data_IF_601546474525
#
_entry.id   IF_601546474525
#
_cell.length_a   1.000
_cell.length_b   1.000
_cell.length_c   1.000
_cell.angle_alpha   90.00
_cell.angle_beta   90.00
_cell.angle_gamma   90.00
#
_symmetry.space_group_name_H-M   'P 1'
#
loop_
_entity.id
_entity.type
_entity.pdbx_description
1 polymer ?
#
# COMPACT_ATOMS: atom_id res chain seq x y z
N UNK A 1 30.02 -62.22 2.06
CA UNK A 1 30.47 -60.94 1.64
C UNK A 1 28.65 -60.66 0.72
N UNK A 2 28.78 -61.10 -0.38
CA UNK A 2 27.19 -61.19 -1.65
C UNK A 2 25.70 -60.90 -0.42
N UNK A 3 25.31 -61.73 0.73
CA UNK A 3 24.41 -61.73 1.46
C UNK A 3 24.56 -60.40 2.15
N UNK A 4 25.76 -59.76 2.64
CA UNK A 4 25.93 -58.55 3.49
C UNK A 4 25.80 -57.33 2.83
N UNK A 5 26.66 -57.42 1.73
CA UNK A 5 26.44 -56.47 0.39
C UNK A 5 24.75 -56.07 0.24
N UNK A 6 23.95 -57.12 0.11
CA UNK A 6 22.67 -57.16 0.13
C UNK A 6 21.76 -56.21 0.73
N UNK A 7 21.79 -57.26 1.89
CA UNK A 7 21.35 -56.32 3.24
C UNK A 7 21.52 -55.00 3.35
N UNK A 8 22.72 -54.49 3.09
CA UNK A 8 23.24 -52.81 2.91
C UNK A 8 22.65 -52.48 2.07
N UNK A 9 22.36 -52.82 0.71
CA UNK A 9 21.62 -52.13 -0.50
C UNK A 9 20.04 -52.19 -0.28
N UNK A 10 19.49 -52.80 0.54
CA UNK A 10 18.26 -52.86 0.86
C UNK A 10 17.81 -52.28 1.77
N UNK A 11 18.78 -51.76 2.76
CA UNK A 11 18.56 -50.73 4.13
C UNK A 11 18.92 -49.46 3.34
N UNK A 12 19.59 -49.33 2.62
CA UNK A 12 19.81 -47.57 2.08
C UNK A 12 18.62 -47.42 0.80
N UNK A 13 18.08 -48.73 0.47
CA UNK A 13 17.31 -48.35 -0.43
C UNK A 13 15.90 -48.02 0.38
N UNK A 14 15.79 -48.70 1.28
CA UNK A 14 14.45 -48.43 2.37
C UNK A 14 14.45 -47.14 2.80
N UNK A 15 15.55 -46.24 3.30
CA UNK A 15 16.36 -45.30 3.85
C UNK A 15 15.54 -44.03 2.83
N UNK A 16 16.58 -44.21 1.64
CA UNK A 16 16.15 -43.41 0.40
C UNK A 16 14.92 -43.40 -0.29
N UNK A 17 13.90 -44.02 -0.15
CA UNK A 17 12.56 -44.41 -0.52
C UNK A 17 12.22 -43.68 0.84
N UNK A 18 12.35 -44.00 2.13
CA UNK A 18 10.98 -43.22 3.02
C UNK A 18 11.93 -41.81 3.01
N UNK A 19 12.87 -41.15 2.60
CA UNK A 19 13.20 -39.86 2.69
C UNK A 19 13.09 -39.04 1.54
N UNK A 20 12.53 -39.66 0.33
CA UNK A 20 12.02 -39.56 -0.82
C UNK A 20 10.30 -39.31 -0.56
N UNK A 21 9.55 -39.85 0.11
CA UNK A 21 8.17 -39.66 0.48
C UNK A 21 8.44 -38.54 1.75
N UNK A 22 9.19 -38.76 2.14
CA UNK A 22 9.13 -37.16 2.99
C UNK A 22 8.78 -35.96 2.50
N UNK A 23 10.31 -35.71 1.87
CA UNK A 23 10.39 -34.82 0.60
C UNK A 23 9.23 -34.35 -0.56
N UNK A 24 8.35 -35.31 -0.75
CA UNK A 24 7.45 -35.68 -1.58
C UNK A 24 6.07 -35.15 -1.09
N UNK A 25 5.85 -35.48 0.15
CA UNK A 25 4.88 -35.32 0.92
C UNK A 25 5.15 -33.73 1.57
N UNK A 26 6.50 -33.14 1.83
CA UNK A 26 6.65 -31.68 2.34
C UNK A 26 6.32 -30.74 1.75
N UNK A 27 6.34 -31.35 -0.51
CA UNK A 27 6.64 -29.96 -1.06
C UNK A 27 4.44 -30.33 -1.25
N UNK A 28 4.15 -31.15 -1.55
CA UNK A 28 2.91 -30.92 -1.60
C UNK A 28 2.21 -30.28 -0.20
N UNK A 29 2.71 -30.05 1.45
CA UNK A 29 1.99 -29.29 2.18
C UNK A 29 2.53 -27.72 1.79
N UNK A 30 3.70 -27.64 1.23
CA UNK A 30 4.20 -26.49 0.90
C UNK A 30 3.35 -26.05 0.12
N UNK A 31 2.73 -26.75 -1.45
CA UNK A 31 2.11 -25.82 -2.08
C UNK A 31 0.32 -26.02 -1.78
N UNK A 32 0.04 -26.70 -0.82
CA UNK A 32 -0.88 -25.92 0.10
C UNK A 32 -1.38 -25.12 0.88
N UNK A 33 -0.18 -24.78 1.58
CA UNK A 33 -0.07 -23.18 2.21
C UNK A 33 0.42 -22.11 1.58
N UNK A 34 1.19 -22.60 0.24
CA UNK A 34 1.03 -21.04 -0.67
C UNK A 34 -0.57 -21.20 -1.32
N UNK A 35 -1.26 -21.92 -1.42
CA UNK A 35 -2.60 -21.84 -2.11
C UNK A 35 -2.99 -21.04 -1.19
N UNK A 36 -3.59 -21.39 0.27
CA UNK A 36 -4.18 -21.10 1.39
C UNK A 36 -3.44 -19.45 1.49
N UNK A 37 -2.55 -19.44 1.51
CA UNK A 37 -1.72 -17.87 1.19
C UNK A 37 -2.12 -16.96 0.98
N UNK A 38 -2.40 -17.36 -0.71
CA UNK A 38 -2.84 -16.55 -1.81
C UNK A 38 -3.98 -16.47 -2.01
N UNK A 39 -5.19 -17.44 -1.21
CA UNK A 39 -6.69 -16.94 -1.06
C UNK A 39 -6.81 -15.78 -0.15
N UNK A 40 -5.88 -15.79 1.21
CA UNK A 40 -5.97 -14.78 1.38
C UNK A 40 -5.63 -13.49 1.23
N UNK A 41 -4.37 -13.57 0.68
CA UNK A 41 -3.94 -11.89 -0.01
C UNK A 41 -5.29 -11.24 -0.76
N UNK A 42 -5.66 -12.53 -2.01
CA UNK A 42 -6.75 -12.03 -2.87
C UNK A 42 -7.99 -11.48 -2.25
N UNK A 43 -8.43 -12.22 -0.54
CA UNK A 43 -9.32 -11.86 -0.15
C UNK A 43 -9.17 -10.42 0.06
N UNK A 44 -7.75 -10.16 1.13
CA UNK A 44 -7.95 -8.71 2.09
C UNK A 44 -7.14 -7.74 1.13
N UNK A 45 -6.79 -8.00 -0.34
CA UNK A 45 -6.48 -7.33 -1.08
C UNK A 45 -7.15 -6.64 -1.91
N UNK A 46 -8.86 -7.30 -2.39
CA UNK A 46 -9.72 -6.89 -3.22
C UNK A 46 -10.63 -6.39 -1.81
N UNK A 47 -10.96 -6.41 -0.69
CA UNK A 47 -11.37 -5.82 0.24
C UNK A 47 -11.02 -4.37 0.49
N UNK A 48 -9.30 -4.17 0.58
CA UNK A 48 -8.59 -2.96 0.66
C UNK A 48 -9.06 -2.13 -0.78
N UNK A 49 -8.98 -2.81 -1.76
CA UNK A 49 -9.30 -2.46 -3.34
C UNK A 49 -10.41 -1.25 -3.22
N UNK A 50 -11.92 -1.67 -2.90
CA UNK A 50 -12.91 -1.27 -3.01
C UNK A 50 -13.00 -0.52 -1.67
N UNK A 51 -12.63 -0.56 -0.91
CA UNK A 51 -12.50 0.67 0.32
C UNK A 51 -11.38 2.03 -0.13
N UNK A 52 -10.47 1.66 -0.64
CA UNK A 52 -9.38 2.80 -1.29
C UNK A 52 -10.08 3.29 -2.32
N UNK A 53 -10.62 2.59 -3.80
CA UNK A 53 -11.38 3.03 -4.98
C UNK A 53 -12.48 3.98 -3.90
N UNK A 54 -13.30 3.63 -3.17
CA UNK A 54 -14.50 4.53 -2.76
C UNK A 54 -14.17 5.67 -2.08
N UNK A 55 -12.78 6.05 -1.29
CA UNK A 55 -12.39 7.01 -0.53
C UNK A 55 -11.75 7.83 -1.50
N UNK A 56 -10.85 7.05 -2.31
CA UNK A 56 -9.43 8.32 -3.32
C UNK A 56 -10.68 9.38 -4.24
N UNK A 57 -11.91 9.12 -4.68
CA UNK A 57 -11.95 10.83 -5.44
C UNK A 57 -12.94 11.29 -4.79
N UNK A 58 -13.40 11.22 -3.70
CA UNK A 58 -13.27 11.80 -2.45
C UNK A 58 -12.28 13.09 -1.71
N UNK A 59 -11.53 11.92 -1.78
CA UNK A 59 -9.96 12.79 -1.03
C UNK A 59 -9.36 13.41 -2.33
N UNK A 60 -9.19 13.01 -3.58
CA UNK A 60 -8.84 14.24 -4.70
C UNK A 60 -9.43 15.64 -4.66
N UNK A 61 -10.94 15.18 -5.11
CA UNK A 61 -11.56 16.37 -4.85
C UNK A 61 -11.61 17.93 -3.95
N UNK A 62 -11.16 16.99 -2.68
CA UNK A 62 -10.69 18.03 -2.12
C UNK A 62 -9.30 18.91 -2.15
N UNK A 63 -8.20 18.17 -2.68
CA UNK A 63 -7.10 18.77 -2.62
C UNK A 63 -7.12 19.37 -4.59
N UNK A 64 -8.24 18.74 -5.72
CA UNK A 64 -8.47 19.34 -6.80
C UNK A 64 -9.71 19.52 -6.69
N UNK A 65 -10.18 20.81 -6.45
CA UNK A 65 -11.74 21.33 -6.18
C UNK A 65 -11.68 21.52 -7.72
N UNK A 66 -13.07 20.91 -8.32
CA UNK A 66 -13.36 20.57 -9.81
C UNK A 66 -12.33 19.99 -10.80
N UNK A 67 -11.65 18.93 -9.98
CA UNK A 67 -10.96 17.82 -10.53
C UNK A 67 -11.50 16.44 -10.12
N UNK A 68 -11.04 15.50 -11.36
CA UNK A 68 -11.94 14.17 -10.79
C UNK A 68 -10.28 13.01 -11.18
N UNK A 69 -10.44 12.32 -10.03
CA UNK A 69 -9.72 11.11 -9.86
C UNK A 69 -9.94 10.01 -9.70
N UNK A 70 -9.81 8.79 -10.43
CA UNK A 70 -9.89 7.80 -10.01
C UNK A 70 -8.67 6.67 -10.07
N UNK A 71 -8.99 5.31 -9.45
CA UNK A 71 -8.14 4.22 -9.19
C UNK A 71 -8.22 3.04 -10.47
N UNK A 72 -7.52 2.62 -11.28
CA UNK A 72 -7.77 1.63 -11.91
C UNK A 72 -6.75 0.67 -11.77
N UNK A 73 -7.53 -0.40 -12.00
CA UNK A 73 -6.64 -2.16 -11.85
C UNK A 73 -6.09 -2.34 -13.42
N UNK A 74 -5.02 -2.27 -13.40
CA UNK A 74 -4.30 -3.00 -14.94
C UNK A 74 -4.43 -4.00 -15.63
N UNK A 75 -4.76 -5.31 -14.51
CA UNK A 75 -5.44 -6.28 -14.90
C UNK A 75 -6.24 -6.84 -13.67
N UNK A 76 -7.25 -6.63 -14.32
CA UNK A 76 -8.80 -6.84 -13.50
C UNK A 76 -8.79 -8.29 -13.21
N UNK A 77 -8.93 -9.40 -13.92
CA UNK A 77 -8.98 -10.63 -14.22
C UNK A 77 -7.95 -11.19 -13.38
N UNK A 78 -6.63 -10.62 -12.80
CA UNK A 78 -5.64 -11.49 -11.62
C UNK A 78 -5.26 -10.23 -10.86
N UNK A 79 -6.20 -10.32 -9.83
CA UNK A 79 -5.71 -9.54 -8.60
C UNK A 79 -4.69 -9.89 -8.10
N UNK A 80 -3.99 -10.77 -8.05
CA UNK A 80 -2.62 -11.02 -7.56
C UNK A 80 -1.48 -10.43 -7.92
N UNK A 81 -1.92 -10.04 -9.39
CA UNK A 81 -0.46 -9.19 -9.80
C UNK A 81 -0.80 -8.46 -10.30
N UNK A 82 -2.52 -7.52 -10.23
CA UNK A 82 -2.43 -6.29 -11.07
C UNK A 82 -1.58 -5.12 -10.10
N UNK A 83 -1.61 -4.56 -11.32
CA UNK A 83 -1.22 -3.17 -10.90
C UNK A 83 -2.43 -1.86 -10.64
N UNK A 84 -1.77 -1.15 -9.80
CA UNK A 84 -3.10 0.25 -9.94
C UNK A 84 -2.53 1.11 -10.35
N UNK A 85 -2.87 1.54 -11.52
CA UNK A 85 -2.84 3.01 -12.20
C UNK A 85 -3.95 4.42 -11.25
N UNK A 86 -3.35 5.22 -11.43
CA UNK A 86 -3.96 6.50 -11.07
C UNK A 86 -4.25 7.53 -12.65
N UNK A 87 -5.49 7.38 -12.62
CA UNK A 87 -6.24 8.74 -13.67
C UNK A 87 -6.27 9.77 -13.19
N UNK A 88 -6.50 10.50 -13.18
CA UNK A 88 -6.15 12.19 -12.34
C UNK A 88 -6.74 13.38 -13.39
N UNK A 89 -7.54 14.09 -13.40
CA UNK A 89 -7.97 15.39 -14.17
C UNK A 89 -7.75 16.26 -13.24
N UNK A 90 -6.89 17.18 -13.21
CA UNK A 90 -6.97 18.42 -12.59
C UNK A 90 -7.75 19.41 -13.03
N UNK A 91 -8.18 20.33 -12.33
CA UNK A 91 -9.24 21.29 -12.63
C UNK A 91 -9.15 22.03 -14.54
N UNK A 92 -9.67 22.44 -15.10
CA UNK A 92 -9.33 22.46 -16.67
C UNK A 92 -8.26 21.92 -17.27
N UNK A 93 -8.31 20.64 -17.68
CA UNK A 93 -7.24 19.99 -17.94
C UNK A 93 -8.09 18.62 -18.17
N UNK A 94 -7.69 17.72 -19.41
CA UNK A 94 -8.09 16.57 -20.09
C UNK A 94 -7.75 14.95 -19.02
N UNK A 95 -8.25 14.41 -18.72
CA UNK A 95 -7.79 13.02 -17.92
C UNK A 95 -6.29 12.61 -18.35
N UNK A 96 -5.41 12.82 -17.45
CA UNK A 96 -4.41 12.16 -17.59
C UNK A 96 -3.64 10.69 -16.63
N UNK A 97 -2.63 10.04 -17.24
CA UNK A 97 -2.32 9.38 -16.31
C UNK A 97 -1.10 10.11 -14.92
N UNK A 98 -1.01 9.73 -14.03
CA UNK A 98 -0.43 10.16 -13.20
C UNK A 98 1.11 10.17 -13.46
N UNK A 99 1.88 9.79 -14.66
CA UNK A 99 2.99 9.99 -15.25
C UNK A 99 3.56 11.35 -16.39
N UNK A 100 1.78 11.99 -16.49
CA UNK A 100 2.11 12.89 -17.46
C UNK A 100 1.59 14.00 -16.46
N UNK A 101 1.43 14.09 -15.33
CA UNK A 101 1.18 15.40 -14.57
C UNK A 101 2.43 16.02 -14.37
N UNK A 102 2.19 17.70 -14.15
CA UNK A 102 3.61 18.48 -13.55
C UNK A 102 3.84 17.54 -12.46
N UNK A 103 5.12 18.42 -11.59
CA UNK A 103 5.82 17.45 -10.40
C UNK A 103 4.43 18.16 -9.71
N UNK A 104 4.04 19.14 -9.47
CA UNK A 104 3.39 19.31 -8.23
C UNK A 104 1.99 18.84 -7.69
N UNK A 105 1.29 18.62 -9.36
CA UNK A 105 0.05 17.62 -9.33
C UNK A 105 0.41 16.12 -9.29
N UNK A 106 1.59 15.71 -9.65
CA UNK A 106 2.30 14.19 -9.03
C UNK A 106 2.10 13.87 -7.27
N UNK A 107 2.70 15.14 -6.85
CA UNK A 107 2.91 14.90 -5.23
C UNK A 107 1.60 14.91 -5.02
N UNK A 108 0.85 16.05 -5.06
CA UNK A 108 -0.35 16.27 -4.80
C UNK A 108 -1.35 14.61 -5.02
N UNK A 109 -1.60 14.55 -6.16
CA UNK A 109 -2.32 12.93 -6.41
C UNK A 109 -1.28 11.82 -6.05
N UNK A 110 -0.54 11.59 -5.50
CA UNK A 110 0.67 10.80 -4.26
C UNK A 110 -0.12 10.96 -2.80
N UNK A 111 -0.15 12.32 -2.41
CA UNK A 111 -0.40 12.35 -1.43
C UNK A 111 -2.70 12.07 -1.49
N UNK A 112 -2.91 12.47 -2.43
CA UNK A 112 -4.55 11.85 -2.09
C UNK A 112 -4.31 10.49 -2.32
N UNK A 113 -3.68 9.71 -3.07
CA UNK A 113 -3.85 8.24 -2.71
C UNK A 113 -3.57 7.43 -1.15
N UNK A 114 -2.04 8.27 -0.52
CA UNK A 114 -1.70 7.92 1.04
C UNK A 114 -2.85 8.47 1.96
N UNK A 115 -3.63 9.51 1.53
CA UNK A 115 -4.93 10.18 3.09
C UNK A 115 -5.87 9.09 2.18
N UNK A 116 -6.22 8.79 1.18
CA UNK A 116 -7.46 7.67 0.83
C UNK A 116 -7.17 6.23 1.38
N UNK A 117 -6.02 5.80 1.55
CA UNK A 117 -5.39 4.12 2.12
C UNK A 117 -6.31 4.60 3.42
N UNK A 118 -5.48 6.18 3.97
CA UNK A 118 -5.39 6.05 5.39
C UNK A 118 -7.24 6.04 6.08
N UNK A 119 -7.64 6.97 4.93
CA UNK A 119 -9.33 6.90 5.22
C UNK A 119 -10.08 5.77 5.09
N UNK A 120 -9.95 4.50 4.02
CA UNK A 120 -9.89 3.28 4.28
C UNK A 120 -9.93 2.50 4.98
N UNK A 121 -8.32 2.41 5.69
CA UNK A 121 -8.08 1.54 6.80
C UNK A 121 -7.29 2.64 7.91
N UNK A 122 -7.73 3.15 8.32
CA UNK A 122 -7.72 4.05 9.68
C UNK A 122 -6.80 3.12 10.51
N UNK A 123 -5.53 3.75 11.13
CA UNK A 123 -4.79 3.34 11.82
C UNK A 123 -4.68 4.04 13.26
N UNK A 124 -4.76 3.98 14.27
CA UNK A 124 -4.09 4.64 15.67
C UNK A 124 -3.12 5.97 15.76
N UNK A 125 -2.34 5.93 14.63
CA UNK A 125 -1.16 7.08 14.31
C UNK A 125 -0.74 6.87 13.22
N UNK A 126 0.02 8.01 12.57
CA UNK A 126 0.39 8.07 11.36
C UNK A 126 1.63 9.19 11.89
N UNK A 127 3.23 8.52 11.16
CA UNK A 127 4.25 9.58 11.14
C UNK A 127 4.50 9.86 9.75
N UNK A 128 4.63 11.45 9.58
CA UNK A 128 4.34 11.88 8.23
C UNK A 128 5.83 13.06 8.11
N UNK A 129 6.87 12.70 7.56
CA UNK A 129 8.05 13.12 7.45
C UNK A 129 8.17 14.69 6.39
N UNK A 130 8.15 15.52 6.54
CA UNK A 130 8.27 16.57 5.13
C UNK A 130 7.20 16.24 3.91
N UNK A 131 5.83 15.79 4.29
CA UNK A 131 5.14 15.70 3.11
C UNK A 131 4.72 16.46 1.98
N UNK A 132 4.81 17.72 3.10
CA UNK A 132 4.48 18.96 2.34
C UNK A 132 5.63 19.83 1.45
N UNK A 133 7.11 19.03 1.69
CA UNK A 133 7.78 20.24 0.83
C UNK A 133 7.72 20.16 -0.19
N UNK A 134 7.02 19.69 -1.51
CA UNK A 134 6.56 19.79 -2.66
C UNK A 134 5.44 20.60 -3.19
N UNK A 135 4.46 21.33 -1.85
CA UNK A 135 3.38 21.74 -2.31
C UNK A 135 4.26 23.64 -2.16
N UNK A 136 2.66 24.33 -3.22
CA UNK A 136 2.53 25.34 -2.36
C UNK A 136 1.73 25.98 -1.64
N UNK A 137 1.80 27.08 -1.45
CA UNK A 137 0.85 27.62 -0.48
C UNK A 137 -0.65 27.18 -0.46
N UNK A 138 -0.85 27.31 -1.70
CA UNK A 138 -2.61 26.68 -1.54
C UNK A 138 -2.52 25.39 -1.56
N UNK A 139 -2.00 24.78 -1.97
CA UNK A 139 -2.01 22.93 -1.55
C UNK A 139 -1.58 22.65 -0.58
N UNK A 140 -0.71 23.36 0.26
CA UNK A 140 -0.08 23.16 1.92
C UNK A 140 -1.39 23.24 2.39
N UNK A 141 -2.42 24.15 2.45
CA UNK A 141 -3.23 24.90 3.17
C UNK A 141 -4.74 23.84 2.82
N UNK A 142 -4.71 23.02 1.72
CA UNK A 142 -5.62 22.17 1.48
C UNK A 142 -5.35 20.79 2.41
N UNK A 143 -3.74 20.36 2.29
CA UNK A 143 -3.21 19.20 3.16
C UNK A 143 -3.19 19.36 4.75
N UNK A 144 -3.19 20.69 5.12
CA UNK A 144 -3.45 20.89 6.34
C UNK A 144 -5.09 20.84 6.83
N UNK A 145 -5.93 21.33 6.00
CA UNK A 145 -7.51 20.44 5.95
C UNK A 145 -8.13 19.25 6.23
N UNK A 146 -6.74 18.47 5.27
CA UNK A 146 -6.91 16.95 5.22
C UNK A 146 -6.38 16.38 6.45
N UNK A 147 -5.57 17.03 7.17
CA UNK A 147 -4.75 16.67 8.73
C UNK A 147 -5.91 17.31 9.53
N UNK A 148 -6.33 18.19 9.64
CA UNK A 148 -7.81 18.81 10.67
C UNK A 148 -8.75 17.34 10.44
N UNK A 149 -8.86 16.87 9.51
CA UNK A 149 -10.11 16.08 9.53
C UNK A 149 -9.62 14.05 10.21
N UNK A 150 -8.14 13.68 9.69
CA UNK A 150 -7.52 12.86 9.86
C UNK A 150 -7.39 12.67 11.20
N UNK A 151 -6.79 13.88 11.99
CA UNK A 151 -6.82 13.83 13.20
C UNK A 151 -8.00 13.49 14.69
N UNK A 152 -9.03 13.78 13.86
CA UNK A 152 -10.36 13.07 14.88
C UNK A 152 -10.43 12.14 15.24
N UNK A 153 -9.80 11.19 14.34
CA UNK A 153 -9.95 9.79 14.47
C UNK A 153 -8.27 9.03 14.63
N UNK A 154 -7.52 9.57 14.50
CA UNK A 154 -5.83 9.12 14.56
C UNK A 154 -5.07 10.26 15.24
N UNK A 155 -3.88 9.89 15.87
CA UNK A 155 -2.87 10.55 16.10
C UNK A 155 -1.74 11.12 14.93
N UNK A 156 -1.31 12.57 14.69
CA UNK A 156 -0.39 12.69 13.43
C UNK A 156 0.69 13.03 14.44
N UNK A 157 1.53 12.68 14.08
CA UNK A 157 3.04 12.91 14.22
C UNK A 157 3.49 13.73 12.59
N UNK A 158 3.49 14.98 12.90
CA UNK A 158 4.50 15.31 11.72
C UNK A 158 5.70 15.99 12.16
N UNK A 159 6.54 15.70 10.99
CA UNK A 159 8.25 16.12 11.19
C UNK A 159 7.78 17.23 9.87
N UNK A 160 8.14 18.74 9.94
CA UNK A 160 7.58 19.96 9.46
C UNK A 160 8.86 20.87 9.59
N UNK A 161 9.01 21.95 8.71
CA UNK A 161 9.84 23.52 8.72
C UNK A 161 9.25 24.20 8.48
N UNK A 162 7.85 23.58 8.01
CA UNK A 162 6.51 24.93 7.27
C UNK A 162 5.96 25.53 8.59
N UNK A 163 5.88 26.81 8.79
CA UNK A 163 5.01 27.01 9.78
C UNK A 163 3.69 27.32 9.61
N UNK A 164 2.89 27.09 8.16
CA UNK A 164 1.72 26.88 8.21
C UNK A 164 1.17 25.27 8.95
N UNK A 165 1.79 24.40 8.81
CA UNK A 165 1.59 23.03 9.30
C UNK A 165 2.23 23.09 11.19
N UNK A 166 2.95 24.36 11.52
CA UNK A 166 3.13 23.90 13.02
C UNK A 166 2.09 24.90 13.44
N UNK A 167 1.32 25.88 13.00
CA UNK A 167 0.51 26.41 13.69
C UNK A 167 -0.89 25.91 13.97
N UNK A 168 -1.21 24.54 13.43
CA UNK A 168 -2.22 24.04 13.39
C UNK A 168 -2.00 22.74 14.35
N UNK A 169 -1.09 22.80 14.95
CA UNK A 169 -0.42 21.36 15.85
C UNK A 169 -0.88 22.18 17.33
N UNK A 170 -1.25 21.15 17.78
CA UNK A 170 -1.74 21.16 19.44
C UNK A 170 -0.37 21.22 20.35
N UNK A 171 0.28 20.29 19.83
CA UNK A 171 1.57 20.28 20.68
C UNK A 171 2.99 20.63 19.73
N UNK A 172 4.18 20.91 19.90
CA UNK A 172 5.09 21.16 19.21
C UNK A 172 6.33 20.84 20.14
N UNK A 173 7.20 19.80 19.56
CA UNK A 173 8.55 19.40 19.96
C UNK A 173 9.78 20.27 18.98
N UNK A 174 10.43 21.22 19.81
CA UNK A 174 11.84 21.93 19.32
C UNK A 174 12.87 20.68 19.21
N UNK A 175 13.10 20.13 18.14
CA UNK A 175 14.75 19.44 17.91
C UNK A 175 16.16 20.18 17.65
N UNK A 176 16.82 20.88 18.72
CA UNK A 176 18.10 21.70 18.46
C UNK A 176 19.30 20.39 18.69
N UNK A 177 20.01 20.75 17.48
CA UNK A 177 21.29 20.19 18.15
C UNK A 177 22.32 21.01 18.46
#
# INVERSE_FOLDING_TARGET
>A
LALEEYKALEERYSFLSTQLEDVIQARKDLAGVIEDVDAQILQLFTDAWHDVEAEFPKVFQTLFPGGEGRLILTEPEDMLTTGIEVEARPPGKKVKRLSLLSGGEKSLTALAMLVAIFRARPSPFYVMDEVEAALDDVNLRRLIALFEELRKDSQLIVITHQKPTMDVANVLYGVTM
#
